data_IF_828485527524
#
_entry.id   IF_828485527524
#
_cell.length_a   1.000
_cell.length_b   1.000
_cell.length_c   1.000
_cell.angle_alpha   90.00
_cell.angle_beta   90.00
_cell.angle_gamma   90.00
#
_symmetry.space_group_name_H-M   'P 1'
#
loop_
_entity.id
_entity.type
_entity.pdbx_description
1 polymer ?
#
# COMPACT_ATOMS: atom_id res chain seq x y z
N UNK A 1 -4.49 -32.69 -3.48
CA UNK A 1 -4.55 -31.55 -4.16
C UNK A 1 -3.86 -30.58 -4.48
N UNK A 2 -2.70 -30.03 -4.16
CA UNK A 2 -2.00 -29.43 -3.89
C UNK A 2 -2.40 -28.20 -4.89
N UNK A 3 -2.95 -26.89 -4.65
CA UNK A 3 -3.09 -25.98 -4.99
C UNK A 3 -1.43 -25.28 -5.02
N UNK A 4 -0.76 -24.95 -6.02
CA UNK A 4 0.25 -24.16 -5.43
C UNK A 4 -0.13 -23.17 -6.15
N UNK A 5 -0.78 -22.70 -5.24
CA UNK A 5 -1.51 -20.83 -4.89
C UNK A 5 -0.19 -19.86 -4.76
N UNK A 6 0.38 -19.57 -6.02
CA UNK A 6 1.20 -18.73 -6.40
C UNK A 6 0.87 -17.37 -5.00
N UNK A 7 1.56 -16.57 -4.99
CA UNK A 7 1.26 -15.47 -4.35
C UNK A 7 0.11 -14.63 -4.74
N UNK A 8 -0.57 -14.30 -3.70
CA UNK A 8 -2.10 -13.50 -3.82
C UNK A 8 -1.55 -12.01 -4.75
N UNK A 9 -2.02 -11.65 -5.72
CA UNK A 9 -1.57 -10.43 -6.33
C UNK A 9 -2.59 -9.44 -6.03
N UNK A 10 -2.03 -7.98 -5.71
CA UNK A 10 -2.98 -6.60 -5.34
C UNK A 10 -2.64 -6.03 -6.13
N UNK A 11 -3.50 -5.13 -6.49
CA UNK A 11 -3.17 -4.03 -7.21
C UNK A 11 -3.95 -2.64 -6.94
N UNK A 12 -3.62 -1.57 -6.11
CA UNK A 12 -3.95 -0.81 -5.46
C UNK A 12 -3.76 0.48 -6.14
N UNK A 13 -5.05 1.06 -6.85
CA UNK A 13 -4.90 2.74 -7.41
C UNK A 13 -5.57 3.75 -6.57
N UNK A 14 -4.41 4.34 -6.44
CA UNK A 14 -4.53 5.77 -5.54
C UNK A 14 -4.73 7.26 -6.70
N UNK A 15 -5.80 8.06 -7.02
CA UNK A 15 -6.17 8.73 -7.35
C UNK A 15 -6.86 9.77 -6.80
N UNK A 16 -7.26 10.91 -7.73
CA UNK A 16 -7.58 12.35 -7.13
C UNK A 16 -8.65 12.20 -5.96
N UNK A 17 -9.28 10.85 -5.94
CA UNK A 17 -10.38 10.43 -5.54
C UNK A 17 -10.08 10.08 -3.83
N UNK A 18 -9.18 10.49 -3.51
CA UNK A 18 -8.23 9.91 -2.51
C UNK A 18 -7.40 11.19 -1.73
N UNK A 19 -8.95 11.85 -0.91
CA UNK A 19 -8.51 13.03 -0.36
C UNK A 19 -7.76 13.31 0.61
N UNK A 20 -7.56 12.19 1.42
CA UNK A 20 -7.76 12.21 2.68
C UNK A 20 -6.65 10.94 3.44
N UNK A 21 -6.13 11.26 4.19
CA UNK A 21 -5.02 9.95 4.87
C UNK A 21 -5.97 8.51 5.25
N UNK A 22 -6.97 8.70 5.98
CA UNK A 22 -7.83 7.34 6.21
C UNK A 22 -8.91 7.14 4.84
N UNK A 23 -8.61 7.76 4.06
CA UNK A 23 -8.96 7.35 2.63
C UNK A 23 -8.22 6.50 1.70
N UNK A 24 -6.91 7.03 2.08
CA UNK A 24 -5.73 6.12 1.48
C UNK A 24 -5.47 5.01 2.52
N UNK A 25 -5.36 5.19 3.36
CA UNK A 25 -5.41 3.77 4.03
C UNK A 25 -6.13 2.82 4.24
N UNK A 26 -7.44 3.31 4.06
CA UNK A 26 -8.84 2.27 3.49
C UNK A 26 -8.50 1.70 2.00
N UNK A 27 -7.95 2.40 1.29
CA UNK A 27 -8.17 1.97 -0.26
C UNK A 27 -6.99 0.70 -0.14
N UNK A 28 -6.14 1.01 0.50
CA UNK A 28 -4.73 -0.37 0.54
C UNK A 28 -5.58 -1.55 1.49
N UNK A 29 -5.89 -1.11 2.40
CA UNK A 29 -6.13 -2.41 3.23
C UNK A 29 -7.57 -3.10 2.84
N UNK A 30 -8.79 -2.44 2.32
CA UNK A 30 -9.79 -2.86 1.59
C UNK A 30 -9.11 -3.79 0.34
N UNK A 31 -8.14 -3.48 -0.28
CA UNK A 31 -7.48 -3.86 -1.53
C UNK A 31 -6.84 -5.51 -1.30
N UNK A 32 -5.93 -4.88 -0.24
CA UNK A 32 -4.76 -5.99 0.11
C UNK A 32 -5.58 -7.27 1.30
N UNK A 33 -6.72 -7.00 1.52
CA UNK A 33 -8.24 -7.38 2.61
C UNK A 33 -7.12 -7.39 3.98
N UNK A 34 -6.18 -6.49 4.46
CA UNK A 34 -5.83 -6.53 5.63
C UNK A 34 -6.83 -5.99 6.88
N UNK A 35 -8.17 -6.30 6.70
CA UNK A 35 -9.44 -5.80 7.62
C UNK A 35 -9.34 -4.78 7.89
N UNK A 36 -10.29 -3.85 8.41
CA UNK A 36 -10.41 -2.89 8.66
C UNK A 36 -9.79 -2.68 9.91
N UNK A 37 -8.96 -2.19 10.18
CA UNK A 37 -8.10 -1.54 11.28
C UNK A 37 -8.66 0.00 11.38
N UNK A 38 -9.26 0.54 12.48
CA UNK A 38 -9.26 1.77 12.51
C UNK A 38 -7.77 2.68 13.06
N UNK A 39 -7.17 2.89 12.10
CA UNK A 39 -5.65 3.03 12.07
C UNK A 39 -5.69 4.69 12.91
N UNK A 40 -4.73 4.59 13.72
CA UNK A 40 -4.35 6.01 14.58
C UNK A 40 -3.77 6.56 14.00
N UNK A 41 -2.42 6.78 12.93
CA UNK A 41 -1.41 7.01 12.49
C UNK A 41 -0.89 6.37 11.30
N UNK A 42 0.13 7.36 10.64
CA UNK A 42 1.15 6.47 9.65
C UNK A 42 1.92 5.28 9.95
N UNK A 43 2.15 5.52 11.18
CA UNK A 43 3.30 4.32 12.18
C UNK A 43 2.48 3.28 12.36
N UNK A 44 1.63 3.27 13.01
CA UNK A 44 0.57 1.80 12.79
C UNK A 44 0.07 0.98 11.61
N UNK A 45 -0.20 2.46 10.52
CA UNK A 45 -0.37 1.35 9.37
C UNK A 45 1.41 1.19 9.09
N UNK A 46 2.31 1.70 8.78
CA UNK A 46 3.30 1.17 8.15
C UNK A 46 3.80 -0.46 9.30
N UNK A 47 3.58 -0.67 10.15
CA UNK A 47 3.53 -1.73 11.35
C UNK A 47 2.93 -3.17 10.81
N UNK A 48 1.31 -2.58 10.46
CA UNK A 48 0.43 -3.64 10.36
C UNK A 48 1.00 -4.22 8.59
N UNK A 49 1.16 -2.68 7.95
CA UNK A 49 1.71 -2.93 6.28
C UNK A 49 2.53 -4.38 5.76
N UNK A 50 3.76 -3.85 7.35
CA UNK A 50 5.19 -4.79 6.76
C UNK A 50 4.90 -5.92 7.41
N UNK A 51 4.04 -6.09 8.40
CA UNK A 51 3.47 -7.40 8.59
C UNK A 51 2.65 -8.07 8.39
N UNK A 52 1.92 -8.04 7.46
CA UNK A 52 1.76 -8.29 6.33
C UNK A 52 2.61 -8.52 5.39
N UNK A 53 3.29 -8.12 5.00
CA UNK A 53 4.10 -8.29 3.79
C UNK A 53 4.83 -9.27 4.32
N UNK A 54 5.50 -9.48 5.45
CA UNK A 54 6.37 -10.42 6.01
C UNK A 54 5.50 -11.48 6.09
N UNK A 55 4.43 -11.62 6.95
CA UNK A 55 3.94 -12.93 7.30
C UNK A 55 3.30 -13.79 5.80
N UNK A 56 2.87 -12.92 5.36
CA UNK A 56 1.94 -13.16 3.99
C UNK A 56 3.03 -13.62 2.89
N UNK A 57 2.42 -14.70 1.76
CA UNK A 57 2.73 -14.74 0.17
C UNK A 57 1.75 -14.27 -0.74
N UNK A 58 2.08 -13.04 -0.79
CA UNK A 58 0.97 -11.74 -1.50
C UNK A 58 2.27 -10.84 -2.37
N UNK A 59 1.81 -10.33 -3.33
CA UNK A 59 2.01 -9.47 -4.08
C UNK A 59 1.27 -8.45 -4.37
N UNK A 60 1.76 -7.17 -4.24
CA UNK A 60 1.07 -5.92 -4.05
C UNK A 60 1.83 -4.78 -5.15
N UNK A 61 0.85 -4.30 -6.18
CA UNK A 61 1.47 -2.99 -7.13
C UNK A 61 0.91 -1.97 -6.24
N UNK A 62 1.44 -0.86 -6.26
CA UNK A 62 0.85 0.54 -6.02
C UNK A 62 1.22 1.69 -6.83
N UNK A 63 -0.03 1.82 -7.64
CA UNK A 63 -0.05 2.74 -8.59
C UNK A 63 -0.77 4.25 -8.42
N UNK A 64 0.30 5.14 -7.80
CA UNK A 64 -0.02 6.43 -7.31
C UNK A 64 0.16 7.15 -8.67
N UNK A 65 -1.45 6.88 -9.74
CA UNK A 65 -1.86 7.96 -10.59
C UNK A 65 -2.04 9.53 -10.15
N UNK A 66 -2.66 10.00 -9.19
CA UNK A 66 -3.03 11.24 -8.74
C UNK A 66 -3.05 11.32 -7.11
N UNK A 67 -2.00 12.16 -6.58
CA UNK A 67 -1.83 12.03 -5.35
C UNK A 67 -2.44 13.69 -4.95
N UNK A 68 -2.73 14.62 -5.71
CA UNK A 68 -2.60 15.84 -5.85
C UNK A 68 -4.05 16.75 -4.63
N UNK A 69 -5.08 15.04 -4.51
CA UNK A 69 -6.27 15.49 -3.23
C UNK A 69 -5.34 15.23 -2.02
N UNK A 70 -3.89 14.73 -1.79
CA UNK A 70 -3.38 14.69 -0.38
C UNK A 70 -2.97 16.32 -0.86
N UNK A 71 -2.57 16.62 0.90
CA UNK A 71 -1.54 17.55 1.60
C UNK A 71 -0.32 16.92 1.55
N UNK A 72 0.69 18.29 0.73
CA UNK A 72 1.83 18.01 0.46
C UNK A 72 2.66 16.87 1.12
N UNK A 73 2.55 17.64 2.18
CA UNK A 73 3.46 16.76 3.93
C UNK A 73 2.91 15.43 3.94
N UNK A 74 1.36 15.04 3.88
CA UNK A 74 1.23 13.38 3.85
C UNK A 74 1.59 13.06 2.76
N UNK A 75 1.68 13.48 1.09
CA UNK A 75 2.13 12.96 0.08
C UNK A 75 3.49 12.58 0.28
N UNK A 76 3.87 13.23 1.12
CA UNK A 76 5.40 12.73 1.02
C UNK A 76 6.05 12.07 2.41
N UNK A 77 5.12 12.00 3.27
CA UNK A 77 5.14 10.67 3.92
C UNK A 77 4.82 9.46 3.33
N UNK A 78 3.50 9.10 2.58
CA UNK A 78 2.88 8.32 1.85
C UNK A 78 4.21 7.74 0.89
N UNK A 79 4.90 8.46 -0.15
CA UNK A 79 6.22 8.22 -0.35
C UNK A 79 6.93 7.44 0.09
N UNK A 80 7.66 7.99 0.99
CA UNK A 80 8.47 7.68 1.60
C UNK A 80 8.32 6.10 2.36
N UNK A 81 7.13 5.80 3.30
CA UNK A 81 6.90 4.68 3.74
C UNK A 81 6.93 3.59 2.91
N UNK A 82 6.20 3.73 1.36
CA UNK A 82 6.40 3.21 0.04
C UNK A 82 7.76 2.93 -0.29
N UNK A 83 8.61 3.89 -0.38
CA UNK A 83 9.96 3.46 -1.51
C UNK A 83 10.68 3.16 0.34
N UNK A 84 10.92 2.86 1.27
CA UNK A 84 11.27 2.20 2.21
C UNK A 84 10.54 0.63 2.45
N UNK A 85 9.38 0.47 2.13
CA UNK A 85 8.54 -0.69 2.49
C UNK A 85 9.32 -1.55 1.00
N UNK A 86 9.01 -0.86 0.01
CA UNK A 86 9.48 -1.88 -1.66
C UNK A 86 11.11 -1.88 -1.21
N UNK A 87 11.87 -1.11 -0.86
CA UNK A 87 13.06 -1.74 -0.51
C UNK A 87 13.48 -2.62 0.10
N UNK A 88 12.65 -2.95 1.65
CA UNK A 88 12.72 -4.01 2.15
C UNK A 88 12.23 -5.48 1.67
N UNK A 89 11.29 -5.23 0.93
CA UNK A 89 10.41 -6.40 0.51
C UNK A 89 10.02 -5.90 -1.65
N UNK A 90 11.16 -5.67 -1.95
CA UNK A 90 11.41 -5.66 -3.59
C UNK A 90 10.50 -6.68 -4.18
N UNK A 91 10.18 -7.81 -3.91
CA UNK A 91 9.65 -8.64 -4.34
C UNK A 91 8.10 -8.96 -4.51
N UNK A 92 7.53 -8.69 -2.89
CA UNK A 92 6.21 -8.54 -2.33
C UNK A 92 5.82 -7.19 -2.72
N UNK A 93 6.45 -6.04 -2.51
CA UNK A 93 5.98 -4.83 -2.84
C UNK A 93 6.51 -4.12 -4.42
N UNK A 94 5.52 -3.38 -4.95
CA UNK A 94 6.16 -2.69 -6.33
C UNK A 94 5.49 -1.03 -6.35
N UNK A 95 6.70 -0.35 -6.78
CA UNK A 95 5.42 0.83 -6.96
C UNK A 95 5.46 1.12 -8.50
N UNK A 96 3.95 1.36 -9.02
CA UNK A 96 4.03 1.65 -10.60
C UNK A 96 4.37 2.36 -10.70
N UNK A 97 6.17 2.98 -11.48
CA UNK A 97 6.41 4.40 -11.41
C UNK A 97 5.38 4.78 -12.91
N UNK A 98 4.84 5.80 -11.69
CA UNK A 98 4.20 6.65 -12.90
C UNK A 98 5.27 7.44 -13.86
N UNK A 99 5.66 6.71 -14.60
CA UNK A 99 6.74 6.90 -15.73
C UNK A 99 5.86 7.96 -16.92
N UNK A 100 5.62 9.27 -16.45
CA UNK A 100 5.75 10.46 -17.19
C UNK A 100 5.96 12.16 -16.69
#
# INVERSE_FOLDING_TARGET
MAHETGPEKYCVCIDSSVTSREALFSRVTNTAYLGYSSFSGWDAFEEMFHERLECSRIEIEIDNRDLLGLPERKRAIWLDVLDRLEKEFPEKLRLAHSSR
#
